data_IF_895928118734
#
_entry.id   IF_895928118734
#
_cell.length_a   1.000
_cell.length_b   1.000
_cell.length_c   1.000
_cell.angle_alpha   90.00
_cell.angle_beta   90.00
_cell.angle_gamma   90.00
#
_symmetry.space_group_name_H-M   'P 1'
#
loop_
_entity.id
_entity.type
_entity.pdbx_description
1 polymer ?
#
# COMPACT_ATOMS: atom_id res chain seq x y z
N UNK A 1 -7.24 -39.88 -5.54
CA UNK A 1 -7.66 -38.52 -4.67
C UNK A 1 -8.09 -37.69 -5.35
N UNK A 2 -9.40 -37.64 -5.06
CA UNK A 2 -10.43 -36.51 -5.81
C UNK A 2 -10.22 -34.91 -5.80
N UNK A 3 -10.09 -34.18 -6.70
CA UNK A 3 -9.67 -32.84 -6.47
C UNK A 3 -10.76 -32.31 -5.68
N UNK A 4 -9.72 -31.42 -4.95
CA UNK A 4 -10.80 -30.36 -3.88
C UNK A 4 -11.97 -29.54 -4.69
N UNK A 5 -13.32 -30.19 -4.09
CA UNK A 5 -14.62 -29.56 -4.73
C UNK A 5 -14.55 -28.19 -5.05
N UNK A 6 -14.58 -27.20 -6.17
CA UNK A 6 -14.62 -25.74 -6.33
C UNK A 6 -15.34 -25.07 -5.22
N UNK A 7 -15.74 -25.40 -4.31
CA UNK A 7 -16.83 -24.51 -3.13
C UNK A 7 -15.59 -24.78 -2.36
N UNK A 8 -14.37 -25.36 -1.70
CA UNK A 8 -13.56 -25.17 -0.87
C UNK A 8 -12.41 -24.37 -1.70
N UNK A 9 -12.34 -24.41 -3.00
CA UNK A 9 -11.08 -23.33 -3.53
C UNK A 9 -11.75 -21.97 -2.88
N UNK A 10 -12.90 -21.63 -3.60
CA UNK A 10 -13.56 -20.61 -3.58
C UNK A 10 -13.50 -19.91 -2.13
N UNK A 11 -13.57 -20.68 -0.73
CA UNK A 11 -13.60 -20.62 0.27
C UNK A 11 -12.07 -19.96 0.85
N UNK A 12 -10.45 -20.99 -0.09
CA UNK A 12 -9.35 -20.23 0.62
C UNK A 12 -9.26 -19.42 0.35
N UNK A 13 -9.90 -18.73 -0.96
CA UNK A 13 -9.01 -17.30 -1.40
C UNK A 13 -9.97 -16.06 -0.61
N UNK A 14 -11.07 -16.23 -0.04
CA UNK A 14 -11.44 -15.51 1.37
C UNK A 14 -12.25 -14.05 0.08
N UNK A 15 -12.24 -14.41 -0.89
CA UNK A 15 -12.76 -12.95 -1.84
C UNK A 15 -14.16 -12.67 -1.64
N UNK A 16 -13.89 -11.11 -1.81
CA UNK A 16 -14.94 -10.20 -1.44
C UNK A 16 -14.84 -9.56 -2.81
N UNK A 17 -16.08 -10.15 -3.67
CA UNK A 17 -16.47 -9.41 -4.92
C UNK A 17 -16.90 -7.91 -5.05
N UNK A 18 -16.27 -7.30 -5.34
CA UNK A 18 -17.36 -5.61 -5.77
C UNK A 18 -18.22 -5.69 -6.23
N UNK A 19 -19.33 -5.87 -5.92
CA UNK A 19 -20.54 -5.54 -6.89
C UNK A 19 -21.47 -4.93 -7.19
N UNK A 20 -21.18 -3.10 -6.64
CA UNK A 20 -21.87 -2.33 -6.65
C UNK A 20 -21.36 -1.29 -7.60
N UNK A 21 -22.09 -1.02 -9.00
CA UNK A 21 -20.98 -0.23 -10.08
C UNK A 21 -20.74 0.81 -9.51
N UNK A 22 -21.05 1.85 -8.94
CA UNK A 22 -20.48 2.91 -8.18
C UNK A 22 -19.50 3.05 -7.14
N UNK A 23 -19.95 2.10 -6.74
CA UNK A 23 -18.26 1.61 -5.89
C UNK A 23 -17.08 1.50 -6.54
N UNK A 24 -17.50 -0.04 -8.13
CA UNK A 24 -16.52 0.57 -8.82
C UNK A 24 -15.56 1.19 -9.70
N UNK A 25 -16.56 2.72 -10.19
CA UNK A 25 -16.31 3.62 -10.42
C UNK A 25 -15.25 4.39 -9.47
N UNK A 26 -15.73 4.67 -8.09
CA UNK A 26 -14.97 5.14 -7.36
C UNK A 26 -13.42 4.86 -6.92
N UNK A 27 -13.40 3.36 -7.20
CA UNK A 27 -12.15 2.84 -7.08
C UNK A 27 -11.12 3.22 -8.36
N UNK A 28 -11.83 3.23 -9.51
CA UNK A 28 -11.17 3.39 -10.83
C UNK A 28 -10.74 5.05 -10.79
N UNK A 29 -11.68 5.72 -10.23
CA UNK A 29 -11.60 7.43 -10.40
C UNK A 29 -10.26 7.50 -9.18
N UNK A 30 -10.25 7.18 -8.11
CA UNK A 30 -9.26 7.00 -7.00
C UNK A 30 -7.90 7.30 -7.98
N UNK A 31 -7.53 5.93 -8.85
CA UNK A 31 -6.42 5.55 -9.29
C UNK A 31 -5.60 6.83 -10.32
N UNK A 32 -6.63 7.62 -10.82
CA UNK A 32 -6.55 8.73 -11.25
C UNK A 32 -5.43 8.62 -12.47
N UNK A 33 -5.93 7.75 -13.57
CA UNK A 33 -5.16 6.85 -14.53
C UNK A 33 -5.20 8.24 -15.79
N UNK A 34 -4.26 7.76 -16.76
CA UNK A 34 -3.93 8.50 -17.64
C UNK A 34 -4.38 7.33 -19.10
N UNK A 35 -4.34 8.58 -20.03
CA UNK A 35 -5.08 7.11 -21.12
C UNK A 35 -3.67 6.69 -21.94
N UNK A 36 -2.46 7.01 -21.43
CA UNK A 36 -1.64 5.88 -22.07
C UNK A 36 -0.93 5.56 -20.74
N UNK A 37 -1.57 4.85 -19.94
CA UNK A 37 -0.90 4.49 -18.69
C UNK A 37 -1.16 3.01 -19.00
N UNK A 38 0.38 2.12 -18.45
CA UNK A 38 0.41 0.65 -18.56
C UNK A 38 -0.38 0.11 -17.07
N UNK A 39 -1.77 -0.50 -17.05
CA UNK A 39 -2.03 -1.01 -15.70
C UNK A 39 -2.07 -2.25 -15.48
N UNK A 40 -1.46 -2.71 -14.48
CA UNK A 40 -1.59 -3.93 -14.04
C UNK A 40 -2.48 -4.58 -13.06
N UNK A 41 -3.74 -4.86 -12.54
CA UNK A 41 -4.82 -5.26 -12.29
C UNK A 41 -4.86 -6.40 -11.52
N UNK A 42 -4.81 -6.46 -10.35
CA UNK A 42 -4.90 -7.78 -9.28
C UNK A 42 -5.46 -8.22 -8.88
N UNK A 43 -6.27 -9.29 -9.28
CA UNK A 43 -6.97 -10.62 -8.84
C UNK A 43 -8.68 -9.75 -9.50
N UNK A 44 -8.44 -9.99 -11.01
CA UNK A 44 -9.55 -9.30 -11.81
C UNK A 44 -10.81 -9.87 -11.60
N UNK A 45 -11.10 -11.48 -11.30
CA UNK A 45 -12.51 -11.70 -10.64
C UNK A 45 -13.53 -11.93 -11.68
N UNK A 46 -14.16 -11.57 -11.67
CA UNK A 46 -15.69 -11.05 -12.72
C UNK A 46 -15.25 -10.13 -13.84
N UNK A 47 -13.92 -9.26 -14.07
CA UNK A 47 -14.30 -8.14 -14.76
C UNK A 47 -14.46 -6.61 -14.40
N UNK A 48 -15.02 -6.42 -13.40
CA UNK A 48 -15.56 -5.06 -13.11
C UNK A 48 -15.13 -4.18 -12.80
N UNK A 49 -13.47 -4.58 -12.06
CA UNK A 49 -12.91 -2.69 -12.82
C UNK A 49 -12.15 -3.09 -14.06
N UNK A 50 -12.02 -4.45 -14.65
CA UNK A 50 -10.93 -4.74 -15.74
C UNK A 50 -11.51 -3.88 -16.72
N UNK A 51 -12.96 -3.94 -16.80
CA UNK A 51 -14.13 -3.60 -18.15
C UNK A 51 -13.53 -1.70 -17.85
N UNK A 52 -13.64 -0.79 -16.58
CA UNK A 52 -13.49 0.24 -16.30
C UNK A 52 -12.14 0.74 -17.08
N UNK A 53 -11.39 -0.52 -16.57
CA UNK A 53 -9.73 0.14 -16.25
C UNK A 53 -9.21 -0.11 -18.38
N UNK A 54 -9.72 -0.75 -19.05
CA UNK A 54 -9.33 -0.77 -20.26
C UNK A 54 -10.32 0.62 -21.11
N UNK A 55 -11.54 1.03 -20.43
CA UNK A 55 -11.63 2.52 -21.34
C UNK A 55 -10.89 3.29 -20.54
N UNK A 56 -10.27 3.59 -19.65
CA UNK A 56 -9.31 4.66 -18.83
C UNK A 56 -8.05 4.48 -19.17
N UNK A 57 -7.51 3.29 -19.62
CA UNK A 57 -6.07 3.40 -19.66
C UNK A 57 -5.26 3.06 -20.87
N UNK A 58 -3.83 2.98 -21.50
CA UNK A 58 -3.54 2.35 -22.79
C UNK A 58 -3.49 1.05 -22.92
N UNK A 59 -3.42 0.36 -21.89
CA UNK A 59 -2.95 -0.87 -21.78
C UNK A 59 -3.10 -1.26 -20.18
N UNK A 60 -4.07 -2.62 -19.97
CA UNK A 60 -4.02 -3.46 -19.16
C UNK A 60 -3.98 -5.11 -19.40
N UNK A 61 -3.20 -5.44 -18.33
CA UNK A 61 -2.38 -6.54 -17.78
C UNK A 61 -3.49 -7.17 -16.60
N UNK A 62 -4.16 -8.21 -17.03
CA UNK A 62 -5.69 -8.21 -15.57
C UNK A 62 -4.99 -9.73 -14.89
N UNK A 63 -4.47 -10.00 -14.00
CA UNK A 63 -4.02 -11.17 -13.63
C UNK A 63 -4.92 -12.09 -12.39
N UNK A 64 -5.19 -13.19 -12.60
CA UNK A 64 -6.47 -13.80 -12.19
C UNK A 64 -6.10 -15.62 -11.71
N UNK A 65 -6.07 -15.81 -10.72
CA UNK A 65 -5.62 -17.47 -10.31
C UNK A 65 -6.31 -18.29 -10.79
N UNK A 66 -7.83 -17.95 -10.58
CA UNK A 66 -8.95 -18.94 -10.54
C UNK A 66 -8.92 -18.75 -12.63
N UNK A 67 -9.07 -20.30 -12.98
CA UNK A 67 -9.05 -20.41 -14.41
C UNK A 67 -10.24 -20.25 -14.83
N UNK A 68 -11.52 -20.54 -14.27
CA UNK A 68 -12.79 -20.55 -14.55
C UNK A 68 -13.00 -18.75 -14.59
N UNK A 69 -12.34 -17.79 -13.66
CA UNK A 69 -12.56 -16.38 -13.63
C UNK A 69 -11.95 -15.67 -14.67
N UNK A 70 -10.91 -16.26 -15.11
CA UNK A 70 -9.78 -15.73 -16.21
C UNK A 70 -10.52 -16.41 -17.26
N UNK A 71 -11.00 -17.22 -17.88
CA UNK A 71 -11.59 -17.59 -19.33
C UNK A 71 -12.97 -16.67 -19.44
N UNK A 72 -13.35 -15.98 -18.30
CA UNK A 72 -14.51 -14.87 -18.35
C UNK A 72 -14.26 -13.78 -18.88
N UNK A 73 -12.62 -13.21 -19.06
CA UNK A 73 -12.22 -12.33 -19.56
C UNK A 73 -11.45 -12.13 -20.40
N UNK A 74 -11.32 -11.27 -21.65
CA UNK A 74 -10.52 -10.71 -23.01
C UNK A 74 -9.16 -11.64 -22.50
N UNK A 75 -8.88 -12.66 -23.69
CA UNK A 75 -7.98 -12.83 -23.73
C UNK A 75 -6.14 -12.58 -23.92
N UNK A 76 -6.97 -11.18 -24.49
CA UNK A 76 -5.57 -10.36 -24.69
C UNK A 76 -5.17 -9.66 -23.39
N UNK A 77 -6.18 -9.42 -22.67
CA UNK A 77 -5.83 -8.53 -21.38
C UNK A 77 -5.33 -9.67 -20.22
N UNK A 78 -6.08 -11.04 -20.27
CA UNK A 78 -5.97 -11.99 -18.97
C UNK A 78 -4.63 -12.61 -18.97
N UNK A 79 -4.29 -12.72 -17.36
CA UNK A 79 -3.04 -13.44 -17.50
C UNK A 79 -3.49 -14.73 -16.26
N UNK A 80 -3.59 -15.55 -16.54
CA UNK A 80 -4.22 -16.53 -15.38
C UNK A 80 -2.72 -17.40 -14.10
N UNK A 81 -2.39 -15.86 -13.80
CA UNK A 81 -1.19 -16.53 -13.09
C UNK A 81 -1.27 -15.62 -11.83
N UNK A 82 -0.48 -15.75 -10.52
CA UNK A 82 -0.66 -15.51 -9.40
C UNK A 82 0.00 -14.02 -9.31
N UNK A 83 -0.47 -12.88 -9.68
CA UNK A 83 0.55 -11.18 -9.61
C UNK A 83 1.65 -10.90 -8.76
N UNK A 84 1.50 -12.44 -7.20
CA UNK A 84 3.08 -12.22 -6.54
C UNK A 84 4.02 -12.63 -7.08
N UNK A 85 3.19 -13.37 -8.21
CA UNK A 85 5.12 -13.77 -8.85
C UNK A 85 5.01 -12.98 -10.39
N UNK A 86 4.27 -12.24 -10.62
CA UNK A 86 4.45 -11.12 -11.84
C UNK A 86 6.33 -10.40 -11.66
N UNK A 87 6.59 -10.28 -12.93
CA UNK A 87 7.67 -9.49 -12.50
C UNK A 87 7.25 -7.99 -12.85
N UNK A 88 7.73 -6.61 -12.62
CA UNK A 88 7.63 -5.32 -12.81
C UNK A 88 7.91 -5.56 -14.53
N UNK A 89 7.34 -4.35 -15.22
CA UNK A 89 7.94 -4.05 -16.65
C UNK A 89 8.92 -3.10 -16.54
N UNK A 90 9.17 -3.07 -17.97
CA UNK A 90 10.61 -2.26 -17.27
C UNK A 90 10.05 -0.90 -17.64
N UNK A 91 8.95 -0.57 -18.17
CA UNK A 91 7.99 0.95 -18.37
C UNK A 91 7.64 1.36 -17.22
N UNK A 92 6.97 2.52 -16.99
CA UNK A 92 6.08 3.00 -16.05
C UNK A 92 4.79 2.16 -15.91
N UNK A 93 4.05 1.85 -14.94
CA UNK A 93 3.13 1.33 -14.87
C UNK A 93 1.77 1.71 -13.17
N UNK A 94 0.80 1.31 -13.75
CA UNK A 94 -0.05 1.74 -12.40
C UNK A 94 -0.57 0.31 -11.83
N UNK A 95 -0.64 0.46 -10.73
CA UNK A 95 -1.61 -1.29 -10.24
C UNK A 95 -2.56 -0.58 -9.48
N UNK A 96 -3.78 -1.46 -9.99
CA UNK A 96 -4.92 -1.39 -9.50
C UNK A 96 -5.28 -2.63 -9.11
N UNK A 97 -6.12 -2.81 -7.93
CA UNK A 97 -7.07 -4.22 -7.51
C UNK A 97 -8.13 -4.36 -6.39
N UNK A 98 -9.02 -5.02 -6.22
CA UNK A 98 -9.43 -5.29 -5.00
C UNK A 98 -9.15 -6.45 -4.86
N UNK A 99 -7.99 -6.03 -3.48
CA UNK A 99 -7.27 -7.43 -3.14
C UNK A 99 -8.24 -8.04 -1.99
N UNK A 100 -7.86 -9.47 -1.80
CA UNK A 100 -8.20 -10.19 -0.93
C UNK A 100 -7.42 -9.92 0.26
N UNK A 101 -8.39 -9.85 1.41
CA UNK A 101 -7.55 -9.45 2.39
C UNK A 101 -6.42 -9.98 3.17
N UNK A 102 -6.49 -11.22 2.69
CA UNK A 102 -5.08 -11.89 3.29
C UNK A 102 -3.73 -11.93 2.28
N UNK A 103 -4.19 -11.45 1.56
CA UNK A 103 -2.88 -10.75 0.33
C UNK A 103 -2.57 -9.38 0.43
N UNK A 104 -2.98 -8.78 0.88
CA UNK A 104 -2.95 -7.41 1.56
C UNK A 104 -1.45 -6.69 1.99
N UNK A 105 -0.85 -7.28 2.71
CA UNK A 105 0.32 -7.15 3.00
C UNK A 105 1.32 -7.79 1.63
N UNK A 106 1.51 -8.43 1.24
CA UNK A 106 2.49 -9.15 0.31
C UNK A 106 2.23 -8.30 -1.18
N UNK A 107 0.96 -8.22 -1.41
CA UNK A 107 0.92 -6.76 -3.03
C UNK A 107 1.35 -5.72 -2.23
N UNK A 108 1.05 -5.20 -1.39
CA UNK A 108 1.90 -3.47 -1.24
C UNK A 108 3.47 -3.53 -0.84
N UNK A 109 3.96 -5.00 -0.30
CA UNK A 109 5.24 -4.97 -0.03
C UNK A 109 5.51 -5.33 -2.02
N UNK A 110 5.01 -6.03 -2.85
CA UNK A 110 5.28 -6.36 -4.19
C UNK A 110 5.37 -5.27 -4.46
N UNK A 111 4.07 -4.44 -4.39
CA UNK A 111 4.34 -2.34 -5.09
C UNK A 111 5.55 -1.80 -4.41
N UNK A 112 5.79 -1.71 -3.29
CA UNK A 112 6.84 -1.05 -2.57
C UNK A 112 8.36 -1.61 -3.06
N UNK A 113 8.08 -2.88 -3.61
CA UNK A 113 9.72 -3.46 -4.55
C UNK A 113 9.58 -3.36 -6.17
N UNK A 114 8.84 -2.55 -6.23
CA UNK A 114 8.61 -2.55 -8.21
C UNK A 114 9.34 -1.15 -8.44
N UNK A 115 10.18 -0.68 -9.22
CA UNK A 115 11.17 0.14 -9.72
C UNK A 115 10.26 0.97 -10.48
N UNK A 116 9.56 0.45 -11.32
CA UNK A 116 9.11 1.51 -12.49
C UNK A 116 7.51 1.84 -11.67
N UNK A 117 7.37 1.32 -10.91
CA UNK A 117 6.09 1.75 -10.22
C UNK A 117 5.57 2.62 -10.04
N UNK A 118 4.74 3.92 -10.55
CA UNK A 118 4.64 4.96 -10.25
C UNK A 118 3.29 5.48 -9.59
N UNK A 119 1.92 3.97 -9.15
CA UNK A 119 1.24 4.54 -8.67
C UNK A 119 0.50 3.05 -8.04
N UNK A 120 0.12 2.79 -6.82
CA UNK A 120 -0.66 1.40 -6.53
C UNK A 120 -2.26 1.78 -5.80
N UNK A 121 -3.35 2.02 -6.46
CA UNK A 121 -4.84 2.10 -5.89
C UNK A 121 -5.27 0.18 -5.64
N UNK A 122 -5.66 0.42 -4.17
CA UNK A 122 -5.47 -1.02 -3.59
C UNK A 122 -7.10 -0.87 -3.21
N UNK A 123 -7.84 -1.25 -3.20
CA UNK A 123 -8.93 -1.44 -2.09
C UNK A 123 -9.08 -2.71 -1.13
N UNK A 124 -8.38 -2.49 0.48
CA UNK A 124 -8.76 -3.11 1.20
C UNK A 124 -9.31 -2.82 2.44
N UNK A 125 -9.09 -4.14 3.31
CA UNK A 125 -9.65 -3.26 4.55
C UNK A 125 -9.94 -1.87 5.27
N UNK A 126 -10.93 -1.03 5.60
CA UNK A 126 -10.33 0.56 5.81
C UNK A 126 -9.43 0.44 7.19
N UNK A 127 -9.43 -0.29 7.99
CA UNK A 127 -8.69 0.05 8.79
C UNK A 127 -6.90 -0.65 8.85
N UNK A 128 -6.66 -1.16 7.92
CA UNK A 128 -5.12 -1.41 6.94
C UNK A 128 -4.83 -0.28 6.29
N UNK A 129 -5.93 0.41 5.68
CA UNK A 129 -5.34 1.39 4.97
C UNK A 129 -5.62 2.91 5.80
N UNK A 130 -6.25 3.17 7.04
CA UNK A 130 -6.30 4.14 7.95
C UNK A 130 -4.65 3.68 9.03
N UNK A 131 -4.17 2.51 8.73
CA UNK A 131 -3.66 2.32 9.57
C UNK A 131 -1.91 2.91 8.75
N UNK A 132 -1.83 2.60 7.52
CA UNK A 132 -1.06 2.97 6.72
C UNK A 132 -1.37 4.79 6.55
N UNK A 133 -1.71 5.40 6.63
CA UNK A 133 -2.09 6.63 6.32
C UNK A 133 -2.18 7.70 7.35
N UNK A 134 -2.09 6.86 8.61
CA UNK A 134 -2.12 7.85 9.98
C UNK A 134 -3.13 8.36 10.62
N UNK A 135 -4.78 7.72 9.97
CA UNK A 135 -5.68 8.46 10.13
C UNK A 135 -6.11 8.03 11.38
N UNK A 136 -5.59 7.42 12.70
CA UNK A 136 -6.03 7.49 14.07
C UNK A 136 -4.81 8.12 14.72
N UNK A 137 -3.79 8.85 14.33
CA UNK A 137 -2.81 9.80 15.01
C UNK A 137 -1.60 8.40 15.44
N UNK A 138 -1.82 7.72 14.40
CA UNK A 138 -0.61 6.91 14.56
C UNK A 138 -0.34 6.05 13.44
N UNK A 139 0.99 6.19 13.28
CA UNK A 139 2.07 5.51 12.49
C UNK A 139 2.71 4.52 12.09
N UNK A 140 2.57 3.84 11.19
CA UNK A 140 2.98 2.20 11.00
C UNK A 140 4.66 2.67 10.49
N UNK A 141 5.32 1.69 11.16
CA UNK A 141 6.88 1.15 10.78
C UNK A 141 7.42 1.66 9.61
N UNK A 142 6.02 0.84 8.54
CA UNK A 142 6.29 0.59 6.95
C UNK A 142 6.28 1.87 6.54
N UNK A 143 4.72 2.66 6.42
CA UNK A 143 4.47 3.70 6.20
C UNK A 143 6.04 4.67 6.40
N UNK A 144 6.37 5.34 7.52
CA UNK A 144 7.82 5.99 8.08
C UNK A 144 8.89 5.79 7.33
N UNK A 145 9.42 4.01 7.25
CA UNK A 145 10.52 3.58 6.67
C UNK A 145 10.43 4.12 5.33
N UNK A 146 8.97 4.09 4.47
CA UNK A 146 8.52 4.35 2.82
C UNK A 146 8.24 5.86 2.86
N UNK A 147 7.92 6.59 3.65
CA UNK A 147 7.66 7.94 3.38
C UNK A 147 8.97 8.66 1.88
N UNK A 148 9.85 8.66 2.54
CA UNK A 148 11.31 8.87 1.85
C UNK A 148 10.71 8.95 0.30
N UNK A 149 10.28 7.57 -0.18
CA UNK A 149 10.21 7.48 -1.62
C UNK A 149 8.41 7.34 -2.01
N UNK A 150 7.77 7.16 -1.20
CA UNK A 150 6.34 7.17 -1.08
C UNK A 150 5.29 7.90 -0.48
N UNK A 151 4.17 8.28 -0.95
CA UNK A 151 3.20 8.83 -0.50
C UNK A 151 1.64 7.95 -0.25
N UNK A 152 1.17 7.70 0.75
CA UNK A 152 0.42 7.34 1.35
C UNK A 152 -0.99 8.11 1.72
N UNK A 153 -2.43 8.05 0.69
CA UNK A 153 -2.84 8.11 0.55
C UNK A 153 -4.59 7.41 1.12
N UNK A 154 -5.32 7.72 2.05
CA UNK A 154 -6.86 7.13 2.01
C UNK A 154 -7.76 7.71 1.09
N UNK A 155 -7.92 6.99 -0.20
CA UNK A 155 -8.50 7.97 -1.10
C UNK A 155 -10.27 7.63 -1.58
N UNK A 156 -10.25 7.27 0.06
CA UNK A 156 -11.89 6.61 -0.27
C UNK A 156 -12.32 5.42 0.77
N UNK A 157 -13.66 5.67 1.36
CA UNK A 157 -14.51 4.17 1.77
C UNK A 157 -15.31 3.31 1.15
N UNK A 158 -15.66 2.52 0.91
CA UNK A 158 -16.38 1.50 0.33
C UNK A 158 -16.60 0.63 1.01
N UNK A 159 -18.57 1.35 1.86
CA UNK A 159 -19.07 -0.14 2.66
C UNK A 159 -19.07 -1.78 2.27
N UNK A 160 -19.03 -2.15 3.54
CA UNK A 160 -18.99 -3.74 3.33
C UNK A 160 -20.46 -4.10 2.47
N UNK A 161 -21.42 -3.21 2.19
CA UNK A 161 -22.97 -3.78 1.60
C UNK A 161 -22.74 -3.56 -0.19
N UNK A 162 -21.35 -2.92 -0.76
CA UNK A 162 -21.40 -3.02 -1.94
C UNK A 162 -20.53 -4.16 -2.30
N UNK A 163 -20.19 -5.51 -1.83
CA UNK A 163 -19.47 -6.45 -1.79
C UNK A 163 -20.33 -7.65 -1.84
N UNK A 164 -19.78 -8.79 -2.68
CA UNK A 164 -20.40 -10.09 -2.72
C UNK A 164 -19.69 -11.17 -2.28
N UNK A 165 -19.63 -12.40 -1.21
CA UNK A 165 -20.37 -11.95 0.27
C UNK A 165 -20.04 -10.69 0.69
N UNK A 166 -20.87 -10.48 1.33
CA UNK A 166 -20.95 -9.17 2.37
C UNK A 166 -19.51 -9.32 3.53
N UNK A 167 -18.25 -8.65 3.71
CA UNK A 167 -17.36 -8.82 4.55
C UNK A 167 -18.10 -8.60 5.79
N UNK A 168 -17.10 -8.20 7.17
CA UNK A 168 -17.23 -8.13 8.55
C UNK A 168 -16.92 -6.39 8.68
N UNK A 169 -16.22 -6.20 7.38
CA UNK A 169 -15.29 -4.94 7.40
C UNK A 169 -15.74 -3.74 6.22
N UNK A 170 -15.34 -2.77 6.39
CA UNK A 170 -15.77 -1.73 4.94
C UNK A 170 -14.44 -1.96 4.39
N UNK A 171 -14.27 -1.74 3.12
CA UNK A 171 -12.96 -1.47 2.38
C UNK A 171 -12.64 0.10 2.42
N UNK A 172 -11.60 0.16 2.88
CA UNK A 172 -10.42 1.41 1.97
C UNK A 172 -9.38 1.68 0.88
N UNK A 173 -10.15 2.46 0.54
CA UNK A 173 -8.74 2.44 -0.89
C UNK A 173 -8.02 3.46 -0.41
N UNK A 174 -6.97 2.30 -0.42
CA UNK A 174 -5.66 2.42 0.12
C UNK A 174 -4.49 3.02 -1.48
N UNK A 175 -3.80 4.85 -1.31
CA UNK A 175 -3.28 5.08 -3.00
C UNK A 175 -1.59 5.53 -2.26
N UNK A 176 -1.37 4.53 -2.74
CA UNK A 176 0.37 4.22 -2.71
C UNK A 176 0.75 5.22 -4.13
N UNK A 177 1.75 6.51 -3.60
CA UNK A 177 2.64 7.54 -5.40
C UNK A 177 3.79 7.28 -4.81
N UNK A 178 4.18 7.03 -5.69
CA UNK A 178 5.70 6.83 -5.82
C UNK A 178 6.51 8.37 -5.85
N UNK A 179 7.33 9.01 -5.21
CA UNK A 179 7.72 10.00 -5.59
C UNK A 179 8.49 10.41 -6.61
N UNK A 180 8.37 11.33 -7.51
CA UNK A 180 9.31 11.37 -8.25
C UNK A 180 10.98 12.51 -7.80
N UNK A 181 10.75 12.77 -7.15
CA UNK A 181 11.83 13.39 -5.96
C UNK A 181 11.69 13.14 -4.48
N UNK A 182 12.46 11.69 -4.35
CA UNK A 182 12.66 11.21 -2.87
C UNK A 182 13.09 12.87 -1.86
N UNK A 183 12.31 12.25 -0.63
CA UNK A 183 12.72 13.42 0.18
C UNK A 183 13.79 13.46 0.96
N UNK A 184 14.49 12.26 0.76
CA UNK A 184 15.91 11.75 1.46
C UNK A 184 16.70 11.06 -0.02
N UNK A 185 17.82 12.02 -0.11
CA UNK A 185 18.44 11.80 -1.75
C UNK A 185 18.69 10.50 -1.55
N UNK A 186 18.98 9.52 -2.62
CA UNK A 186 18.96 7.99 -2.71
C UNK A 186 20.48 7.63 -1.80
N UNK A 187 21.21 8.09 -1.94
CA UNK A 187 22.51 7.65 -1.05
C UNK A 187 22.31 7.19 0.19
N UNK A 188 21.35 8.23 0.92
CA UNK A 188 20.82 8.48 2.43
C UNK A 188 20.46 7.44 2.88
N UNK A 189 19.41 6.94 1.84
CA UNK A 189 18.33 6.39 2.20
C UNK A 189 18.68 5.09 3.27
N UNK A 190 19.98 4.47 2.60
CA UNK A 190 20.31 3.02 3.68
C UNK A 190 20.23 3.80 5.26
N UNK A 191 20.65 4.49 5.53
CA UNK A 191 20.98 5.65 6.91
C UNK A 191 19.94 5.81 7.68
N UNK A 192 18.76 6.39 6.62
CA UNK A 192 17.22 6.64 7.15
C UNK A 192 16.64 5.53 7.44
N UNK A 193 16.82 4.23 6.42
CA UNK A 193 16.05 3.07 7.21
C UNK A 193 16.80 2.33 8.60
N UNK A 194 17.81 3.25 8.92
CA UNK A 194 18.53 2.57 10.30
C UNK A 194 18.20 3.09 11.16
N UNK A 195 17.82 4.44 11.10
CA UNK A 195 17.39 5.71 11.90
C UNK A 195 16.24 5.35 12.32
N UNK A 196 15.23 4.91 11.39
CA UNK A 196 13.80 4.52 11.43
C UNK A 196 13.52 3.13 12.01
N UNK A 197 14.33 2.00 11.83
CA UNK A 197 14.01 1.09 12.50
C UNK A 197 15.08 0.73 13.86
N UNK A 198 15.72 1.48 14.28
CA UNK A 198 16.14 1.93 16.17
C UNK A 198 14.93 2.72 16.48
N UNK A 199 14.84 3.65 15.94
CA UNK A 199 13.94 4.41 16.96
C UNK A 199 12.25 3.61 17.17
N UNK A 200 12.45 2.56 16.17
CA UNK A 200 10.92 1.80 16.94
C UNK A 200 11.40 0.73 17.44
N UNK A 201 12.56 0.15 17.67
CA UNK A 201 12.75 -0.70 19.12
C UNK A 201 12.34 -0.39 20.24
N UNK A 202 11.53 1.02 19.97
CA UNK A 202 10.53 0.72 21.86
C UNK A 202 11.80 0.98 22.60
N UNK A 203 12.72 0.88 23.26
CA UNK A 203 13.98 0.93 23.97
C UNK A 203 13.66 2.13 24.77
N UNK A 204 12.93 2.04 26.08
CA UNK A 204 13.06 3.28 27.11
C UNK A 204 11.49 3.48 26.86
N UNK A 205 10.70 3.61 26.18
CA UNK A 205 9.26 3.75 26.07
C UNK A 205 8.62 4.72 25.45
N UNK A 206 9.95 5.92 24.81
CA UNK A 206 9.66 6.89 23.68
C UNK A 206 10.40 6.91 22.73
N UNK A 207 10.22 7.80 21.89
CA UNK A 207 11.22 8.29 20.64
C UNK A 207 12.27 9.08 21.14
N UNK A 208 12.25 9.57 21.83
CA UNK A 208 13.58 10.48 22.11
C UNK A 208 14.31 9.76 23.36
N UNK A 209 13.70 9.16 24.61
CA UNK A 209 14.51 7.68 25.07
C UNK A 209 15.55 7.06 24.17
N UNK A 210 15.04 6.38 23.15
CA UNK A 210 15.58 5.62 22.31
C UNK A 210 16.54 6.66 21.59
N UNK A 211 16.39 7.33 21.05
CA UNK A 211 17.28 8.14 20.67
C UNK A 211 18.81 9.05 21.19
N UNK A 212 18.20 9.31 22.37
CA UNK A 212 19.21 9.48 23.59
C UNK A 212 20.08 8.35 23.89
N UNK A 213 19.64 7.46 24.07
CA UNK A 213 20.31 6.25 24.58
C UNK A 213 21.65 6.20 23.07
N UNK A 214 21.18 6.30 22.08
CA UNK A 214 22.09 5.93 20.99
C UNK A 214 23.09 7.27 20.31
N UNK A 215 22.36 8.47 20.44
CA UNK A 215 23.29 9.73 19.97
C UNK A 215 23.78 10.56 21.28
N UNK A 216 23.20 10.32 22.62
CA UNK A 216 23.26 11.28 23.30
C UNK A 216 22.30 12.62 24.04
N UNK A 217 22.10 11.88 24.93
CA UNK A 217 20.36 12.98 25.61
C UNK A 217 20.65 14.35 25.06
N UNK A 218 21.88 15.04 24.98
CA UNK A 218 22.13 16.48 24.76
C UNK A 218 21.30 16.59 22.95
N UNK A 219 21.52 15.76 22.55
CA UNK A 219 21.68 15.73 20.75
C UNK A 219 20.11 15.37 20.81
N UNK A 220 20.00 14.09 21.21
CA UNK A 220 18.53 13.79 20.84
C UNK A 220 17.49 15.04 21.31
N UNK A 221 17.58 15.40 22.74
CA UNK A 221 16.67 16.59 23.17
C UNK A 221 16.57 17.92 22.08
N UNK A 222 18.17 18.08 22.07
CA UNK A 222 17.93 19.45 20.54
C UNK A 222 17.26 18.95 19.07
N UNK A 223 17.24 17.82 18.76
CA UNK A 223 16.33 17.06 17.68
C UNK A 223 14.82 17.43 18.05
N UNK A 224 14.79 16.35 18.94
CA UNK A 224 13.41 16.33 19.31
C UNK A 224 12.59 17.71 19.26
N UNK A 225 13.35 18.87 19.94
CA UNK A 225 12.55 20.02 20.41
C UNK A 225 12.69 20.58 18.75
N UNK A 226 13.76 20.72 17.80
CA UNK A 226 13.33 21.54 16.85
C UNK A 226 12.00 20.70 16.23
N UNK A 227 12.04 19.40 16.05
CA UNK A 227 11.16 18.37 15.29
C UNK A 227 9.82 18.98 15.84
N UNK A 228 9.29 19.55 16.74
CA UNK A 228 8.74 19.63 18.17
C UNK A 228 7.58 18.08 18.07
N UNK A 229 8.70 17.35 18.40
CA UNK A 229 8.47 15.86 18.86
C UNK A 229 8.28 15.93 20.28
N UNK A 230 7.70 15.33 21.40
CA UNK A 230 7.88 15.51 22.78
C UNK A 230 8.50 14.55 23.20
N UNK A 231 9.07 14.30 24.33
CA UNK A 231 9.74 13.87 25.15
C UNK A 231 8.95 12.63 26.29
N UNK A 232 7.88 12.45 26.06
CA UNK A 232 7.24 10.99 25.90
C UNK A 232 6.27 10.87 24.80
N UNK A 233 6.14 11.33 24.09
CA UNK A 233 5.42 10.99 22.87
C UNK A 233 5.80 9.21 21.99
N UNK A 234 4.51 8.52 22.10
CA UNK A 234 5.25 7.12 21.64
C UNK A 234 5.75 7.34 20.23
N UNK A 235 6.61 6.06 19.77
CA UNK A 235 6.82 6.12 18.62
C UNK A 235 5.87 6.38 17.36
N UNK A 236 4.94 5.41 17.57
CA UNK A 236 3.37 5.78 16.74
C UNK A 236 3.21 7.08 16.29
N UNK A 237 2.95 7.65 17.57
CA UNK A 237 2.52 9.06 16.92
C UNK A 237 3.22 10.23 16.46
N UNK A 238 4.85 9.98 16.63
CA UNK A 238 5.66 10.76 15.47
C UNK A 238 5.35 10.85 14.10
N UNK A 239 5.12 12.07 13.91
CA UNK A 239 4.29 11.87 11.80
C UNK A 239 5.64 11.82 11.01
N UNK A 240 5.65 11.37 10.01
CA UNK A 240 6.67 10.97 9.07
C UNK A 240 7.91 12.38 8.62
N UNK A 241 7.20 13.47 8.73
CA UNK A 241 7.50 14.61 8.17
C UNK A 241 8.91 14.74 9.66
N UNK A 242 8.30 14.56 11.11
CA UNK A 242 8.95 15.10 12.01
C UNK A 242 10.20 14.03 12.19
N UNK A 243 10.35 12.57 11.30
CA UNK A 243 11.09 11.78 11.43
C UNK A 243 12.11 12.25 10.43
N UNK A 244 11.49 12.81 9.43
CA UNK A 244 12.54 13.28 7.79
C UNK A 244 13.34 14.64 9.00
N UNK A 245 13.20 15.20 9.97
CA UNK A 245 13.96 16.47 10.48
C UNK A 245 14.47 16.17 11.27
N UNK A 246 14.06 15.02 12.24
CA UNK A 246 14.84 14.10 13.19
C UNK A 246 16.05 13.44 12.32
N UNK A 247 15.68 12.68 11.64
CA UNK A 247 16.92 12.13 10.63
C UNK A 247 18.22 12.91 10.25
N UNK A 248 17.33 14.35 9.53
CA UNK A 248 18.64 15.30 9.21
C UNK A 248 19.22 16.08 10.11
N UNK A 249 18.51 16.12 11.76
CA UNK A 249 19.62 16.76 12.63
C UNK A 249 20.27 15.86 13.39
N UNK A 250 19.88 14.57 12.98
CA UNK A 250 21.13 13.80 13.75
C UNK A 250 21.85 13.03 13.69
N UNK A 251 21.75 12.53 11.85
CA UNK A 251 22.91 12.31 11.24
C UNK A 251 23.67 12.99 10.26
N UNK A 252 23.88 14.36 10.49
CA UNK A 252 24.63 15.06 10.03
C UNK A 252 25.94 14.78 10.32
#
# INVERSE_FOLDING_TARGET
MAPPSHRRARRSFSQNFLSDPAAVHTVVEAATLKPDDLVYEVGAGRGQLTRLLLAAAGEVVAYEVDPEMARALPREVVRNEDFLRARPPSERFVVVGNIPYALTSAVVEWCLRAPTLTSATLLTQLEYARKRTGDYGRWSRLTVLTWPTHDWQLAGRIPRAAFRPVPRVDGGILRLVHREIPLVQPAALPAYRRFVEHGFTGVGGSLHATMARRYGTRRASAACRASRVAPGLPVGHVWPEQWLTLFRLIER
#
